data_IF_839652242127
#
_entry.id   IF_839652242127
#
_cell.length_a   1.000
_cell.length_b   1.000
_cell.length_c   1.000
_cell.angle_alpha   90.00
_cell.angle_beta   90.00
_cell.angle_gamma   90.00
#
_symmetry.space_group_name_H-M   'P 1'
#
loop_
_entity.id
_entity.type
_entity.pdbx_description
1 polymer ?
#
# COMPACT_ATOMS: atom_id res chain seq x y z
N UNK A 1 5.83 18.23 -10.10
CA UNK A 1 7.15 17.86 -9.76
C UNK A 1 7.19 16.52 -9.09
N UNK A 2 7.73 15.52 -9.97
CA UNK A 2 7.90 14.35 -9.57
C UNK A 2 8.51 13.88 -8.46
N UNK A 3 9.65 14.54 -7.87
CA UNK A 3 10.11 14.28 -6.52
C UNK A 3 9.30 14.43 -5.30
N UNK A 4 8.41 14.44 -5.55
CA UNK A 4 7.52 14.69 -4.04
C UNK A 4 6.19 13.70 -4.06
N UNK A 5 6.20 12.91 -5.04
CA UNK A 5 5.32 11.54 -5.83
C UNK A 5 6.32 10.56 -6.31
N UNK A 6 7.39 10.24 -5.18
CA UNK A 6 7.42 9.10 -5.47
C UNK A 6 6.34 7.69 -5.88
N UNK A 7 6.61 6.77 -6.68
CA UNK A 7 6.12 5.04 -6.77
C UNK A 7 4.66 4.82 -5.76
N UNK A 8 5.72 4.52 -4.11
CA UNK A 8 5.10 4.63 -3.60
C UNK A 8 4.07 4.92 -2.96
N UNK A 9 3.83 6.29 -3.14
CA UNK A 9 2.55 6.67 -2.03
C UNK A 9 1.19 5.91 -3.28
N UNK A 10 1.65 5.66 -4.18
CA UNK A 10 0.78 5.40 -5.74
C UNK A 10 0.44 3.87 -5.43
N UNK A 11 1.78 2.84 -5.54
CA UNK A 11 1.54 1.42 -5.34
C UNK A 11 1.07 0.69 -3.92
N UNK A 12 1.71 1.46 -2.76
CA UNK A 12 1.52 0.71 -1.17
C UNK A 12 0.09 0.27 -0.90
N UNK A 13 -0.17 -0.73 -0.47
CA UNK A 13 -1.20 -1.32 -0.33
C UNK A 13 -2.18 -0.23 0.88
N UNK A 14 -3.80 -0.46 0.37
CA UNK A 14 -4.64 0.15 1.97
C UNK A 14 -4.38 0.31 2.82
N UNK A 15 -3.71 -0.83 3.01
CA UNK A 15 -3.80 -1.07 4.78
C UNK A 15 -2.25 -0.49 5.22
N UNK A 16 -1.42 0.13 4.61
CA UNK A 16 -0.10 0.81 5.26
C UNK A 16 -0.38 2.14 4.53
N UNK A 17 -1.53 2.48 4.35
CA UNK A 17 -1.79 4.13 4.01
C UNK A 17 -1.35 4.24 2.42
N UNK A 18 -1.23 3.85 1.47
CA UNK A 18 -0.99 3.89 0.26
C UNK A 18 -2.49 4.13 -0.57
N UNK A 19 -2.80 4.36 -1.94
CA UNK A 19 -3.39 4.43 -2.92
C UNK A 19 -4.01 2.49 -3.12
N UNK A 20 -3.15 1.98 -3.55
CA UNK A 20 -3.52 0.30 -3.58
C UNK A 20 -3.28 0.41 -5.28
N UNK A 21 -2.62 1.75 -6.39
CA UNK A 21 -2.96 1.08 -7.60
C UNK A 21 -2.34 -0.17 -7.97
N UNK A 22 -3.06 -0.35 -8.95
CA UNK A 22 -2.44 -1.16 -9.91
C UNK A 22 -1.79 -1.12 -10.72
N UNK A 23 -0.39 -1.20 -11.34
CA UNK A 23 -0.03 -1.06 -12.74
C UNK A 23 0.30 -1.72 -13.56
N UNK A 24 0.24 -1.28 -14.66
CA UNK A 24 0.59 -1.85 -15.87
C UNK A 24 1.14 -0.91 -17.01
N UNK A 25 1.47 0.33 -16.65
CA UNK A 25 2.46 1.09 -16.93
C UNK A 25 3.87 1.11 -17.33
N UNK A 26 4.06 0.30 -15.74
CA UNK A 26 5.80 0.37 -15.56
C UNK A 26 6.22 -0.86 -16.53
N UNK A 27 5.95 -0.46 -17.94
CA UNK A 27 6.49 -1.49 -19.06
C UNK A 27 7.44 -0.82 -19.91
N UNK A 28 8.19 -1.65 -20.50
CA UNK A 28 9.28 -0.75 -21.82
C UNK A 28 8.72 -1.82 -22.89
N UNK A 29 7.83 -0.33 -23.47
CA UNK A 29 7.05 -0.60 -25.08
C UNK A 29 8.02 -0.94 -25.88
N UNK A 30 7.58 -2.25 -26.16
CA UNK A 30 8.42 -2.46 -27.73
C UNK A 30 7.89 -1.36 -28.37
N UNK A 31 9.30 -0.70 -29.73
CA UNK A 31 8.94 -0.17 -30.96
C UNK A 31 10.12 -0.64 -31.75
N UNK A 32 9.49 -1.13 -33.05
CA UNK A 32 10.12 -1.51 -34.39
C UNK A 32 10.18 0.03 -35.21
N UNK A 33 11.30 0.15 -35.96
CA UNK A 33 11.00 1.01 -37.11
C UNK A 33 9.26 1.06 -37.69
N UNK A 34 8.67 2.61 -37.67
CA UNK A 34 7.61 2.82 -38.27
C UNK A 34 7.08 2.93 -39.62
N UNK A 35 8.48 2.96 -40.36
CA UNK A 35 8.48 3.26 -41.62
C UNK A 35 8.07 1.16 -42.28
N UNK A 36 8.62 0.61 -41.69
CA UNK A 36 8.42 -0.98 -41.87
C UNK A 36 7.29 -1.99 -41.51
N UNK A 37 6.82 -1.30 -40.05
CA UNK A 37 6.01 -2.27 -39.47
C UNK A 37 4.64 -2.27 -39.82
N UNK A 38 4.41 -1.50 -40.64
CA UNK A 38 2.78 -2.25 -41.60
C UNK A 38 2.90 -2.98 -42.45
N UNK A 39 4.39 -3.01 -43.15
CA UNK A 39 4.37 -3.82 -44.33
C UNK A 39 4.83 -5.09 -44.27
N UNK A 40 5.12 -5.57 -42.84
CA UNK A 40 6.39 -6.91 -42.50
C UNK A 40 6.11 -7.07 -41.02
N UNK A 41 6.19 -7.98 -40.97
CA UNK A 41 6.60 -8.30 -39.32
C UNK A 41 7.65 -8.26 -38.46
N UNK A 42 8.79 -7.52 -39.20
CA UNK A 42 9.82 -7.29 -38.42
C UNK A 42 9.82 -7.38 -37.03
N UNK A 43 10.38 -7.91 -36.14
CA UNK A 43 10.37 -7.95 -34.48
C UNK A 43 11.10 -6.74 -33.88
N UNK A 44 10.60 -6.73 -32.69
CA UNK A 44 11.05 -5.54 -32.00
C UNK A 44 12.93 -5.38 -32.05
N UNK A 45 13.09 -3.88 -32.32
CA UNK A 45 14.33 -3.63 -32.28
C UNK A 45 15.06 -2.81 -31.53
N UNK A 46 14.10 -1.68 -31.00
CA UNK A 46 13.82 -1.18 -29.52
C UNK A 46 13.06 -1.22 -28.25
N UNK A 47 13.34 -0.20 -27.52
CA UNK A 47 12.03 -0.10 -26.25
C UNK A 47 12.35 0.99 -25.92
N UNK A 48 10.81 1.15 -25.17
CA UNK A 48 10.93 3.11 -25.01
C UNK A 48 10.06 2.48 -23.56
N UNK A 49 10.92 3.27 -22.64
CA UNK A 49 10.45 3.64 -21.38
C UNK A 49 9.35 3.72 -21.19
N UNK A 50 8.08 3.24 -20.41
CA UNK A 50 6.91 3.67 -20.32
C UNK A 50 6.16 4.47 -19.21
N UNK A 51 6.64 4.20 -17.81
CA UNK A 51 6.76 5.29 -16.62
C UNK A 51 7.93 5.25 -16.02
N UNK A 52 8.53 6.73 -15.68
CA UNK A 52 9.49 7.12 -14.92
C UNK A 52 9.41 6.26 -13.81
N UNK A 53 10.27 5.75 -12.86
CA UNK A 53 10.12 5.01 -11.97
C UNK A 53 11.79 5.74 -11.08
N UNK A 54 12.40 5.68 -9.66
CA UNK A 54 13.70 5.31 -9.32
C UNK A 54 14.29 4.27 -9.76
N UNK A 55 15.68 4.50 -10.03
CA UNK A 55 16.82 3.82 -10.33
C UNK A 55 16.75 2.36 -9.69
N UNK A 56 16.53 1.02 -10.93
CA UNK A 56 16.74 0.15 -9.81
C UNK A 56 15.10 -0.64 -8.95
N UNK A 57 14.23 0.40 -8.92
CA UNK A 57 13.15 -0.28 -8.78
C UNK A 57 11.79 -0.70 -9.67
N UNK A 58 11.62 -2.00 -9.83
CA UNK A 58 10.95 -2.98 -10.61
C UNK A 58 9.57 -2.76 -10.18
N UNK A 59 8.68 -1.76 -10.38
CA UNK A 59 7.19 -2.30 -9.99
C UNK A 59 6.46 -3.37 -11.04
N UNK A 60 5.58 -4.36 -10.27
CA UNK A 60 5.30 -5.89 -10.72
C UNK A 60 4.30 -5.16 -11.61
N UNK A 61 4.08 -5.72 -12.88
CA UNK A 61 3.14 -5.99 -13.83
C UNK A 61 1.81 -6.41 -13.65
N UNK A 62 0.43 -6.03 -13.70
CA UNK A 62 -0.58 -6.86 -13.29
C UNK A 62 -0.81 -7.60 -14.81
N UNK A 63 -0.47 -7.62 -15.81
CA UNK A 63 -0.38 -8.72 -17.07
C UNK A 63 0.38 -9.76 -16.27
N UNK A 64 1.28 -10.02 -15.85
CA UNK A 64 2.09 -11.33 -14.78
C UNK A 64 1.06 -12.11 -14.38
N UNK A 65 -0.20 -11.37 -13.22
CA UNK A 65 -0.78 -12.09 -12.20
C UNK A 65 -1.92 -12.87 -13.17
N UNK A 66 -2.07 -11.96 -14.26
CA UNK A 66 -3.65 -12.41 -14.94
C UNK A 66 -3.29 -13.56 -16.09
N UNK A 67 -3.51 -14.41 -15.40
CA UNK A 67 -3.66 -16.04 -16.47
C UNK A 67 -4.29 -15.82 -17.58
N UNK A 68 -3.32 -16.66 -18.72
CA UNK A 68 -3.85 -16.16 -20.28
C UNK A 68 -4.95 -17.13 -20.52
N UNK A 69 -6.02 -16.20 -21.19
CA UNK A 69 -7.26 -17.35 -21.28
C UNK A 69 -7.09 -18.59 -22.04
N UNK A 70 -5.53 -18.67 -23.42
CA UNK A 70 -5.23 -19.87 -23.48
C UNK A 70 -5.23 -21.13 -22.54
N UNK A 71 -4.15 -20.96 -21.49
CA UNK A 71 -3.93 -21.78 -20.38
C UNK A 71 -4.98 -22.25 -19.50
N UNK A 72 -5.60 -21.00 -19.11
CA UNK A 72 -7.12 -20.90 -18.83
C UNK A 72 -8.05 -22.21 -19.42
N UNK A 73 -8.58 -22.59 -19.88
CA UNK A 73 -9.29 -23.78 -20.93
C UNK A 73 -8.43 -24.75 -20.93
N UNK A 74 -7.76 -25.19 -21.13
CA UNK A 74 -6.96 -26.08 -21.40
C UNK A 74 -6.70 -26.25 -19.61
N UNK A 75 -6.74 -25.50 -18.68
CA UNK A 75 -6.74 -26.16 -16.96
C UNK A 75 -8.09 -26.32 -16.21
N UNK A 76 -9.29 -25.58 -17.47
CA UNK A 76 -10.71 -26.20 -17.17
C UNK A 76 -11.01 -27.68 -17.77
N UNK A 77 -10.80 -27.73 -18.61
CA UNK A 77 -10.87 -28.77 -19.35
C UNK A 77 -10.40 -29.99 -18.70
N UNK A 78 -8.96 -29.90 -18.22
CA UNK A 78 -8.65 -30.98 -17.38
C UNK A 78 -8.97 -31.38 -15.74
N UNK A 79 -9.33 -29.81 -14.96
CA UNK A 79 -10.01 -30.15 -14.14
C UNK A 79 -11.60 -30.36 -14.30
N UNK A 80 -12.27 -30.55 -14.98
CA UNK A 80 -13.64 -31.05 -14.96
C UNK A 80 -13.27 -32.19 -15.44
N UNK A 81 -12.49 -33.07 -16.31
CA UNK A 81 -12.00 -34.10 -16.50
C UNK A 81 -11.89 -34.81 -15.72
N UNK A 82 -11.16 -34.64 -14.66
CA UNK A 82 -10.83 -35.05 -13.08
C UNK A 82 -12.12 -35.56 -12.31
N UNK A 83 -12.48 -34.04 -11.76
CA UNK A 83 -13.72 -34.36 -11.33
C UNK A 83 -14.72 -35.38 -11.78
N UNK A 84 -15.04 -35.66 -13.33
CA UNK A 84 -16.19 -36.79 -13.34
C UNK A 84 -15.25 -37.80 -12.69
N UNK A 85 -14.48 -37.98 -13.16
CA UNK A 85 -13.50 -39.35 -12.88
C UNK A 85 -13.61 -39.53 -11.55
N UNK A 86 -13.36 -38.85 -10.24
CA UNK A 86 -13.53 -38.59 -9.24
C UNK A 86 -14.78 -38.95 -8.76
N UNK A 87 -16.03 -38.60 -9.30
CA UNK A 87 -16.85 -38.28 -9.03
C UNK A 87 -17.93 -39.99 -9.21
N UNK A 88 -17.63 -40.62 -10.14
CA UNK A 88 -17.67 -41.56 -10.46
C UNK A 88 -16.81 -43.04 -10.43
N UNK A 89 -16.03 -42.97 -9.17
CA UNK A 89 -15.15 -43.79 -8.98
C UNK A 89 -13.78 -44.69 -9.51
N UNK A 90 -13.63 -43.87 -10.65
CA UNK A 90 -12.60 -44.86 -11.66
C UNK A 90 -11.72 -44.52 -10.68
N UNK A 91 -10.47 -45.46 -10.04
CA UNK A 91 -9.57 -45.25 -9.83
C UNK A 91 -7.93 -45.15 -10.45
N UNK A 92 -8.14 -45.85 -11.70
CA UNK A 92 -6.99 -46.00 -12.70
C UNK A 92 -6.33 -44.87 -13.49
N UNK A 93 -7.17 -43.77 -13.36
CA UNK A 93 -6.80 -42.54 -13.83
C UNK A 93 -5.90 -41.81 -13.23
N UNK A 94 -5.89 -42.06 -11.95
CA UNK A 94 -5.29 -41.21 -10.55
C UNK A 94 -3.50 -41.21 -10.97
N UNK A 95 -3.11 -42.15 -11.57
CA UNK A 95 -1.78 -42.33 -12.04
C UNK A 95 -1.04 -41.38 -13.04
N UNK A 96 -1.57 -41.42 -14.37
CA UNK A 96 -1.99 -40.94 -15.64
C UNK A 96 -1.71 -39.22 -15.26
N UNK A 97 -3.06 -38.78 -14.45
CA UNK A 97 -3.19 -37.66 -13.82
C UNK A 97 -2.06 -36.91 -12.98
N UNK A 98 -1.88 -37.80 -12.78
CA UNK A 98 -0.07 -37.43 -12.23
C UNK A 98 0.94 -37.08 -12.23
N UNK A 99 1.30 -37.56 -13.53
CA UNK A 99 1.88 -37.54 -14.33
C UNK A 99 2.22 -36.29 -15.58
N UNK A 100 0.85 -35.87 -15.84
CA UNK A 100 0.92 -35.14 -16.90
C UNK A 100 0.65 -33.56 -15.83
N UNK A 101 0.54 -33.17 -14.67
CA UNK A 101 0.82 -32.47 -14.05
C UNK A 101 1.74 -31.84 -13.51
N UNK A 102 2.80 -32.59 -13.70
CA UNK A 102 4.07 -32.43 -13.60
C UNK A 102 4.63 -31.09 -14.35
N UNK A 103 4.13 -31.62 -15.69
CA UNK A 103 4.57 -30.78 -17.09
C UNK A 103 4.01 -29.35 -16.73
N UNK A 104 3.03 -28.96 -16.21
CA UNK A 104 2.60 -27.61 -15.61
C UNK A 104 3.21 -26.81 -15.05
N UNK A 105 3.81 -26.88 -13.78
CA UNK A 105 4.49 -26.06 -12.84
C UNK A 105 5.96 -26.87 -12.62
N UNK A 106 6.74 -25.42 -12.55
CA UNK A 106 7.72 -25.80 -12.18
C UNK A 106 7.90 -26.29 -10.71
N UNK A 107 7.31 -26.20 -10.19
CA UNK A 107 7.22 -26.17 -8.46
C UNK A 107 6.81 -27.75 -8.35
N UNK A 108 7.77 -28.72 -9.06
CA UNK A 108 7.07 -30.05 -8.77
C UNK A 108 7.25 -30.73 -7.44
N UNK A 109 7.34 -30.66 -6.39
CA UNK A 109 8.07 -31.31 -5.12
C UNK A 109 6.67 -31.59 -4.08
N UNK A 110 5.37 -30.94 -3.74
CA UNK A 110 4.93 -31.45 -2.76
C UNK A 110 3.43 -32.03 -2.97
N UNK A 111 3.14 -32.10 -4.59
CA UNK A 111 1.56 -32.41 -4.34
C UNK A 111 1.67 -34.00 -4.53
N UNK A 112 2.22 -34.95 -4.63
CA UNK A 112 2.37 -36.00 -4.28
C UNK A 112 1.90 -36.94 -3.70
N UNK A 113 1.61 -36.53 -2.18
CA UNK A 113 1.22 -37.11 -1.12
C UNK A 113 -0.48 -36.92 -0.62
N UNK A 114 -1.03 -35.91 -1.30
CA UNK A 114 -2.75 -35.29 -1.42
C UNK A 114 -3.54 -35.56 -1.93
N UNK A 115 -3.14 -36.62 -2.99
CA UNK A 115 -4.20 -36.47 -3.93
C UNK A 115 -5.21 -37.73 -3.66
N UNK A 116 -5.35 -38.02 -2.17
CA UNK A 116 -6.30 -38.42 -1.86
C UNK A 116 -6.96 -38.22 -1.23
N UNK A 117 -7.19 -36.85 -1.21
CA UNK A 117 -7.87 -35.81 -0.16
C UNK A 117 -8.82 -35.01 -1.27
N UNK A 118 -9.00 -34.78 -2.33
CA UNK A 118 -9.61 -33.97 -2.84
C UNK A 118 -10.98 -33.73 -2.84
N UNK A 119 -11.95 -35.08 -1.82
CA UNK A 119 -13.06 -34.93 -1.08
C UNK A 119 -12.73 -33.86 0.16
N UNK A 120 -12.13 -33.56 0.74
CA UNK A 120 -11.57 -32.98 1.73
C UNK A 120 -11.32 -31.78 1.66
N UNK A 121 -11.58 -30.67 2.44
CA UNK A 121 -11.17 -29.29 2.45
C UNK A 121 -9.77 -29.12 1.91
N UNK A 122 -9.03 -30.16 2.56
CA UNK A 122 -7.07 -29.78 2.35
C UNK A 122 -6.74 -30.24 0.98
N UNK A 123 -7.48 -31.30 0.32
CA UNK A 123 -7.35 -31.61 -1.06
C UNK A 123 -7.96 -30.37 -2.22
N UNK A 124 -8.81 -29.53 -1.49
CA UNK A 124 -9.48 -28.76 -2.59
C UNK A 124 -8.67 -27.71 -1.99
N UNK A 125 -7.56 -27.55 -1.25
CA UNK A 125 -6.91 -26.03 -0.93
C UNK A 125 -5.52 -26.20 -1.74
N UNK A 126 -4.97 -27.24 -2.49
CA UNK A 126 -3.81 -27.58 -3.43
C UNK A 126 -4.24 -27.70 -4.57
N UNK A 127 -5.79 -27.53 -4.70
CA UNK A 127 -6.41 -27.33 -6.40
C UNK A 127 -6.66 -25.68 -6.55
N UNK A 128 -7.17 -25.09 -5.26
CA UNK A 128 -7.34 -23.21 -5.26
C UNK A 128 -5.86 -23.38 -5.26
N UNK A 129 -4.95 -23.09 -4.91
CA UNK A 129 -3.55 -22.87 -4.85
C UNK A 129 -2.87 -23.17 -6.87
N UNK A 130 -3.12 -24.34 -7.39
CA UNK A 130 -2.52 -24.58 -8.62
C UNK A 130 -3.66 -23.87 -9.92
N UNK A 131 -4.65 -24.00 -9.59
CA UNK A 131 -5.09 -23.86 -11.12
C UNK A 131 -6.73 -22.65 -11.19
N UNK A 132 -6.15 -22.02 -9.72
CA UNK A 132 -6.64 -20.10 -10.01
C UNK A 132 -8.55 -20.47 -10.19
N UNK A 133 -8.56 -20.33 -11.00
CA UNK A 133 -9.79 -19.44 -12.29
C UNK A 133 -11.06 -21.28 -11.22
N UNK A 134 -10.58 -22.25 -12.11
CA UNK A 134 -11.08 -23.38 -11.75
C UNK A 134 -11.53 -24.12 -10.18
N UNK A 135 -10.80 -23.40 -9.55
CA UNK A 135 -10.89 -23.63 -8.04
C UNK A 135 -12.46 -22.67 -7.64
N UNK A 136 -12.78 -21.27 -8.11
CA UNK A 136 -13.50 -20.74 -7.91
C UNK A 136 -15.16 -21.25 -8.36
N UNK A 137 -15.08 -22.01 -9.73
CA UNK A 137 -16.01 -22.64 -9.86
C UNK A 137 -16.45 -24.03 -9.24
N UNK A 138 -15.67 -24.22 -8.39
CA UNK A 138 -15.97 -25.40 -7.47
C UNK A 138 -16.69 -24.64 -6.21
N UNK A 139 -16.19 -23.26 -5.82
CA UNK A 139 -16.45 -22.88 -4.62
C UNK A 139 -17.76 -22.18 -4.49
N UNK A 140 -18.20 -22.29 -6.06
CA UNK A 140 -20.22 -21.61 -6.66
C UNK A 140 -20.86 -23.12 -6.49
N UNK A 141 -20.01 -24.17 -6.35
CA UNK A 141 -21.13 -25.65 -6.32
C UNK A 141 -21.25 -25.44 -4.51
N UNK A 142 -20.29 -25.12 -3.94
CA UNK A 142 -20.34 -25.31 -2.45
C UNK A 142 -21.17 -23.96 -1.51
N UNK A 143 -21.59 -23.30 -2.51
CA UNK A 143 -22.31 -21.56 -2.22
C UNK A 143 -23.38 -22.45 -1.67
N UNK A 144 -24.41 -21.84 -0.30
CA UNK A 144 -25.23 -22.16 0.52
C UNK A 144 -26.50 -21.73 -0.46
N UNK A 145 -26.29 -21.58 -1.67
CA UNK A 145 -27.32 -21.08 -2.66
C UNK A 145 -27.89 -21.72 -4.00
N UNK A 146 -26.67 -22.79 -3.79
CA UNK A 146 -26.80 -23.54 -5.34
C UNK A 146 -27.94 -23.89 -6.10
N UNK A 147 -29.09 -24.31 -5.13
CA UNK A 147 -30.24 -24.47 -5.81
C UNK A 147 -30.91 -23.66 -6.18
N UNK A 148 -31.39 -22.46 -5.35
CA UNK A 148 -31.85 -21.31 -6.09
C UNK A 148 -30.63 -20.65 -7.09
N UNK A 149 -30.04 -20.76 -7.32
CA UNK A 149 -29.25 -20.33 -8.61
C UNK A 149 -29.53 -20.85 -9.87
N UNK A 150 -29.58 -22.75 -9.45
CA UNK A 150 -30.31 -23.16 -11.00
C UNK A 150 -31.42 -22.80 -11.64
N UNK A 151 -32.02 -21.80 -10.98
CA UNK A 151 -33.75 -21.62 -11.79
C UNK A 151 -32.93 -20.20 -12.67
N UNK A 152 -32.02 -19.98 -11.89
CA UNK A 152 -31.75 -17.83 -12.85
C UNK A 152 -31.33 -18.55 -14.35
N UNK A 153 -31.72 -18.75 -15.07
CA UNK A 153 -31.50 -18.67 -16.56
C UNK A 153 -31.90 -17.52 -16.81
N UNK A 154 -30.42 -16.85 -18.08
CA UNK A 154 -30.31 -15.83 -18.81
C UNK A 154 -30.25 -14.66 -18.09
N UNK A 155 -29.30 -15.14 -17.22
CA UNK A 155 -28.66 -14.02 -16.27
C UNK A 155 -27.57 -13.31 -17.08
N UNK A 156 -26.87 -13.78 -17.76
CA UNK A 156 -26.02 -12.86 -18.88
C UNK A 156 -26.54 -11.43 -19.93
N UNK A 157 -27.28 -12.53 -20.53
CA UNK A 157 -28.55 -11.31 -21.61
C UNK A 157 -29.10 -10.16 -19.99
N UNK A 158 -29.47 -10.74 -19.08
CA UNK A 158 -29.81 -9.93 -18.23
C UNK A 158 -29.13 -8.61 -18.03
N UNK A 159 -27.62 -8.64 -17.43
CA UNK A 159 -26.34 -7.56 -17.01
C UNK A 159 -26.18 -7.06 -18.06
N UNK A 160 -26.36 -7.67 -19.46
CA UNK A 160 -26.04 -6.53 -20.45
C UNK A 160 -27.04 -5.85 -20.53
N UNK A 161 -28.48 -5.97 -20.47
CA UNK A 161 -29.51 -5.40 -20.54
C UNK A 161 -29.65 -4.14 -19.87
N UNK A 162 -29.23 -4.57 -18.46
CA UNK A 162 -28.78 -3.85 -17.63
C UNK A 162 -28.38 -2.50 -17.47
N UNK A 163 -26.49 -3.06 -18.13
CA UNK A 163 -25.47 -1.66 -18.36
C UNK A 163 -26.60 -0.81 -19.53
N UNK A 164 -26.82 -1.41 -20.53
CA UNK A 164 -27.28 -0.59 -21.86
C UNK A 164 -28.51 0.09 -21.08
N UNK A 165 -29.33 -0.23 -20.15
CA UNK A 165 -30.66 0.38 -21.08
C UNK A 165 -31.53 0.27 -19.54
N UNK A 166 -31.00 0.23 -18.22
CA UNK A 166 -31.66 0.37 -16.73
C UNK A 166 -30.64 1.16 -15.84
N UNK A 167 -29.45 1.07 -15.79
CA UNK A 167 -28.22 1.72 -14.82
C UNK A 167 -27.52 2.75 -15.69
N UNK A 168 -27.86 3.86 -15.12
CA UNK A 168 -27.11 5.06 -15.17
C UNK A 168 -25.05 4.86 -15.50
N UNK A 169 -24.62 3.70 -14.15
CA UNK A 169 -23.66 3.12 -13.96
C UNK A 169 -22.90 2.37 -14.91
N UNK A 170 -21.77 2.44 -15.19
CA UNK A 170 -21.06 1.49 -16.32
C UNK A 170 -20.49 0.34 -15.06
N UNK A 171 -20.98 -0.88 -15.49
CA UNK A 171 -20.09 -1.39 -15.11
C UNK A 171 -19.23 -2.45 -16.11
N UNK A 172 -18.14 -2.12 -15.59
CA UNK A 172 -16.73 -3.01 -16.36
C UNK A 172 -16.89 -4.66 -16.46
N UNK A 173 -17.49 -5.60 -15.49
CA UNK A 173 -17.34 -6.92 -15.80
C UNK A 173 -19.04 -6.93 -15.70
N UNK A 174 -19.10 -6.87 -16.51
CA UNK A 174 -20.68 -7.11 -17.65
C UNK A 174 -21.02 -8.37 -17.88
N UNK A 175 -19.61 -8.55 -18.40
CA UNK A 175 -19.81 -10.16 -19.24
C UNK A 175 -19.82 -11.59 -17.90
N UNK A 176 -19.38 -10.80 -16.87
CA UNK A 176 -19.19 -11.85 -15.80
C UNK A 176 -20.17 -11.90 -14.46
N UNK A 177 -20.27 -13.02 -13.76
CA UNK A 177 -20.42 -12.79 -12.50
C UNK A 177 -20.34 -13.27 -11.31
N UNK A 178 -19.61 -13.22 -10.46
CA UNK A 178 -18.96 -13.76 -9.12
C UNK A 178 -19.78 -14.80 -8.51
N UNK A 179 -20.90 -14.93 -8.79
CA UNK A 179 -21.89 -15.80 -8.25
C UNK A 179 -22.54 -17.32 -9.30
N UNK A 180 -21.97 -16.94 -10.34
CA UNK A 180 -22.05 -17.87 -12.02
C UNK A 180 -20.58 -18.67 -12.06
N UNK A 181 -19.91 -17.16 -12.55
CA UNK A 181 -18.01 -17.94 -12.84
C UNK A 181 -17.82 -17.88 -11.69
N UNK A 182 -17.72 -17.46 -10.63
CA UNK A 182 -16.91 -17.49 -9.38
C UNK A 182 -15.65 -16.67 -9.06
N UNK A 183 -15.18 -16.35 -9.16
CA UNK A 183 -13.79 -15.32 -8.71
C UNK A 183 -13.25 -15.66 -9.99
N UNK A 184 -12.49 -14.53 -11.16
CA UNK A 184 -11.72 -14.89 -12.22
C UNK A 184 -10.59 -14.35 -12.67
N UNK A 185 -9.82 -14.20 -11.24
CA UNK A 185 -8.60 -13.73 -11.04
C UNK A 185 -7.93 -13.40 -9.62
N UNK A 186 -6.72 -13.55 -9.03
CA UNK A 186 -6.51 -13.59 -7.87
C UNK A 186 -5.32 -12.86 -8.10
N UNK A 187 -5.49 -11.50 -6.96
CA UNK A 187 -4.12 -10.53 -7.22
C UNK A 187 -3.56 -10.33 -5.67
N UNK A 188 -3.33 -11.71 -4.90
CA UNK A 188 -2.70 -11.50 -3.21
C UNK A 188 -1.34 -11.44 -3.47
N UNK A 189 -0.51 -12.44 -4.86
CA UNK A 189 0.46 -12.32 -4.77
C UNK A 189 1.09 -11.10 -5.42
N UNK A 190 0.35 -10.13 -6.64
CA UNK A 190 0.30 -8.66 -6.83
C UNK A 190 0.79 -7.82 -5.80
N UNK A 191 -0.01 -8.49 -4.49
CA UNK A 191 0.39 -7.30 -3.16
C UNK A 191 1.23 -7.64 -2.93
N UNK A 192 1.96 -8.66 -2.53
CA UNK A 192 3.04 -9.08 -1.85
C UNK A 192 4.24 -8.97 -2.57
N UNK A 193 4.43 -9.20 -3.81
CA UNK A 193 5.82 -8.97 -4.84
C UNK A 193 5.74 -6.94 -4.50
N UNK A 194 4.37 -6.42 -4.90
CA UNK A 194 4.55 -5.46 -4.74
C UNK A 194 5.05 -4.52 -3.63
N UNK A 195 5.00 -4.50 -2.91
CA UNK A 195 5.45 -4.38 -0.96
C UNK A 195 6.44 -4.90 -1.41
N UNK A 196 7.17 -6.12 -1.80
CA UNK A 196 8.69 -6.51 -1.82
C UNK A 196 9.87 -5.46 -3.02
N UNK A 197 9.23 -5.13 -4.02
CA UNK A 197 9.54 -4.13 -4.93
C UNK A 197 9.45 -2.41 -4.17
N UNK A 198 8.62 -1.84 -3.34
CA UNK A 198 9.03 -1.09 -2.40
C UNK A 198 10.12 -0.90 -1.73
N UNK A 199 10.45 -2.28 -1.61
CA UNK A 199 11.75 -1.99 -0.35
C UNK A 199 11.06 -2.20 1.13
N UNK A 200 10.39 -3.20 0.95
CA UNK A 200 9.18 -4.06 2.26
C UNK A 200 8.97 -3.28 2.90
N UNK A 201 8.00 -3.63 3.87
CA UNK A 201 7.16 -2.47 4.67
C UNK A 201 7.93 -1.73 5.52
N UNK A 202 9.00 -2.07 5.95
CA UNK A 202 9.89 -0.79 6.49
C UNK A 202 10.15 0.26 5.76
N UNK A 203 10.62 0.16 4.41
CA UNK A 203 10.84 0.86 2.97
C UNK A 203 9.93 1.97 3.11
N UNK A 204 8.26 1.21 2.82
CA UNK A 204 7.40 1.90 2.78
C UNK A 204 7.30 3.08 3.83
N UNK A 205 7.19 2.25 5.23
CA UNK A 205 7.54 3.03 6.39
C UNK A 205 8.26 4.30 6.53
N UNK A 206 9.01 4.25 5.84
CA UNK A 206 10.01 5.60 6.06
C UNK A 206 9.71 6.69 5.60
N UNK A 207 8.71 6.58 4.64
CA UNK A 207 8.20 7.82 3.82
C UNK A 207 7.10 7.89 4.77
N UNK A 208 6.59 7.70 5.44
CA UNK A 208 5.08 7.92 6.04
C UNK A 208 5.62 8.37 7.77
N UNK A 209 4.56 9.01 8.29
CA UNK A 209 4.74 9.78 10.08
C UNK A 209 3.61 8.39 10.84
N UNK A 210 4.13 7.78 11.74
CA UNK A 210 3.62 7.17 12.74
C UNK A 210 2.22 7.39 13.43
N UNK A 211 1.40 6.75 12.61
CA UNK A 211 0.19 6.36 13.52
C UNK A 211 -0.99 7.40 13.23
N UNK A 212 -2.11 7.21 12.37
CA UNK A 212 -3.51 7.57 12.61
C UNK A 212 -4.45 6.81 11.98
N UNK A 213 -5.33 5.85 12.99
CA UNK A 213 -6.16 4.92 13.09
C UNK A 213 -7.48 5.90 13.26
N UNK A 214 -9.01 6.31 12.61
CA UNK A 214 -10.04 5.33 12.85
C UNK A 214 -10.85 5.71 11.13
N UNK A 215 -11.97 5.07 10.95
CA UNK A 215 -12.77 4.77 10.41
C UNK A 215 -14.35 5.59 10.95
N UNK A 216 -14.83 6.36 10.52
CA UNK A 216 -15.91 7.29 11.19
C UNK A 216 -17.28 6.99 10.73
N UNK A 217 -17.98 6.40 11.08
CA UNK A 217 -19.79 5.92 10.85
C UNK A 217 -20.29 6.70 9.71
N UNK A 218 -21.17 6.08 8.66
CA UNK A 218 -21.84 7.30 7.98
C UNK A 218 -23.43 7.84 8.96
N UNK A 219 -23.19 9.05 9.03
CA UNK A 219 -24.76 10.16 9.38
C UNK A 219 -25.36 10.54 8.15
N UNK A 220 -26.14 10.72 7.97
CA UNK A 220 -26.85 11.44 6.96
C UNK A 220 -26.80 12.81 7.09
N UNK A 221 -25.80 13.31 6.10
CA UNK A 221 -25.41 14.76 5.74
C UNK A 221 -25.93 15.38 4.40
N UNK A 222 -25.64 16.38 4.89
CA UNK A 222 -25.80 17.54 3.24
C UNK A 222 -25.29 17.59 2.20
N UNK A 223 -25.16 17.86 1.02
CA UNK A 223 -24.40 18.21 -0.15
C UNK A 223 -23.46 18.94 0.66
N UNK A 224 -23.62 19.86 0.88
CA UNK A 224 -22.08 20.71 1.37
C UNK A 224 -21.12 20.02 2.43
N UNK A 225 -21.96 19.35 3.56
CA UNK A 225 -21.25 18.74 4.64
C UNK A 225 -20.37 17.59 3.68
N UNK A 226 -20.98 16.99 2.46
CA UNK A 226 -20.51 15.23 2.30
C UNK A 226 -19.09 16.25 1.05
N UNK A 227 -19.20 17.34 1.08
CA UNK A 227 -17.88 18.09 0.13
C UNK A 227 -17.09 18.22 1.29
N UNK A 228 -17.56 18.64 2.04
CA UNK A 228 -16.17 18.90 3.71
C UNK A 228 -15.38 17.45 3.83
N UNK A 229 -16.51 16.08 4.18
CA UNK A 229 -16.05 14.93 4.49
C UNK A 229 -15.51 14.41 3.79
N UNK A 230 -15.05 14.90 2.04
CA UNK A 230 -14.77 14.06 1.37
C UNK A 230 -13.44 14.63 1.55
N UNK A 231 -12.68 15.87 2.16
CA UNK A 231 -11.80 16.29 2.78
C UNK A 231 -10.74 15.39 3.29
N UNK A 232 -11.74 14.88 4.36
CA UNK A 232 -10.99 14.03 5.88
C UNK A 232 -9.84 12.91 5.48
N UNK A 233 -10.84 12.19 3.97
CA UNK A 233 -9.63 11.02 3.96
C UNK A 233 -8.81 11.30 3.33
N UNK A 234 -8.67 12.65 2.53
CA UNK A 234 -7.11 13.51 2.03
C UNK A 234 -6.56 14.03 2.62
N UNK A 235 -6.89 14.40 4.03
CA UNK A 235 -6.39 15.25 4.98
C UNK A 235 -5.47 14.32 5.65
N UNK A 236 -5.63 13.32 5.88
CA UNK A 236 -5.42 11.61 6.70
C UNK A 236 -4.28 10.98 5.96
N UNK A 237 -4.57 11.13 4.44
CA UNK A 237 -3.70 11.01 3.38
C UNK A 237 -2.43 11.89 3.50
N UNK A 238 -2.81 12.94 2.94
CA UNK A 238 -1.56 14.06 2.94
C UNK A 238 -0.94 14.13 4.44
N UNK A 239 -1.53 13.80 5.46
CA UNK A 239 -0.89 13.84 6.60
C UNK A 239 0.03 11.91 7.08
N UNK A 240 -0.19 11.40 6.67
CA UNK A 240 0.31 9.78 6.63
C UNK A 240 1.50 10.47 5.56
N UNK A 241 1.83 10.69 4.38
CA UNK A 241 3.10 10.71 3.73
C UNK A 241 3.32 12.10 3.89
N UNK A 242 2.96 12.76 4.88
CA UNK A 242 3.93 13.88 4.82
C UNK A 242 4.79 14.46 5.49
N UNK A 243 6.28 13.53 5.74
CA UNK A 243 7.48 13.77 5.57
C UNK A 243 8.14 13.20 4.10
N UNK A 244 7.45 13.04 3.16
CA UNK A 244 7.60 12.46 1.38
C UNK A 244 7.33 13.64 0.92
N UNK A 245 5.43 14.37 1.23
CA UNK A 245 4.97 15.06 0.47
C UNK A 245 5.77 16.80 0.87
N UNK A 246 6.08 17.00 1.87
CA UNK A 246 6.92 17.97 2.27
C UNK A 246 8.54 17.69 2.65
N UNK A 247 9.06 17.53 1.44
CA UNK A 247 10.63 17.47 1.59
C UNK A 247 10.77 18.51 1.17
N UNK A 248 12.02 18.74 1.94
CA UNK A 248 13.06 19.85 1.63
C UNK A 248 13.54 20.00 -0.26
N UNK A 249 14.24 19.18 -0.65
CA UNK A 249 14.09 18.81 -2.02
C UNK A 249 13.14 18.97 -3.24
N UNK A 250 12.79 20.61 -3.22
CA UNK A 250 11.75 20.69 -4.31
C UNK A 250 12.31 21.34 -5.55
N UNK A 251 11.72 21.37 -6.80
CA UNK A 251 12.43 22.14 -8.02
C UNK A 251 12.13 23.15 -7.54
N UNK A 252 11.17 24.08 -7.20
CA UNK A 252 11.16 25.21 -6.96
C UNK A 252 10.08 25.67 -6.02
N UNK A 253 10.38 26.27 -5.09
CA UNK A 253 9.14 26.33 -3.43
C UNK A 253 9.97 27.43 -2.55
N UNK A 254 8.69 28.32 -2.43
CA UNK A 254 9.22 29.30 -1.49
C UNK A 254 8.74 28.65 -0.21
N UNK A 255 9.80 28.53 1.15
CA UNK A 255 9.68 27.78 2.38
C UNK A 255 8.90 28.66 3.26
N UNK A 256 7.92 28.49 3.79
CA UNK A 256 6.82 29.02 4.79
C UNK A 256 7.02 28.13 6.20
N UNK A 257 7.46 29.28 7.29
CA UNK A 257 7.57 28.76 8.65
C UNK A 257 6.06 28.47 8.97
N UNK A 258 5.67 27.37 9.62
CA UNK A 258 3.67 27.51 10.47
C UNK A 258 3.71 28.27 11.58
N UNK A 259 3.00 29.18 11.45
CA UNK A 259 2.74 29.99 12.98
C UNK A 259 3.05 29.10 13.94
N UNK A 260 3.78 30.10 15.12
CA UNK A 260 3.88 29.30 16.21
C UNK A 260 4.57 27.95 16.69
N UNK A 261 5.21 27.10 15.32
CA UNK A 261 5.87 26.10 15.08
C UNK A 261 7.59 26.30 14.50
N UNK A 262 8.02 25.46 14.93
CA UNK A 262 9.69 25.23 14.22
C UNK A 262 9.15 24.78 12.84
N UNK A 263 7.93 24.06 11.95
CA UNK A 263 7.79 23.45 10.97
C UNK A 263 8.12 24.17 9.49
N UNK A 264 8.68 23.76 8.79
CA UNK A 264 8.84 24.94 7.57
C UNK A 264 8.34 23.90 6.56
N UNK A 265 7.46 24.48 6.07
CA UNK A 265 6.55 24.30 4.71
C UNK A 265 7.40 24.59 3.50
N UNK A 266 7.37 23.42 2.15
CA UNK A 266 7.59 23.70 1.11
C UNK A 266 6.45 23.62 0.30
N UNK A 267 6.68 24.92 -0.26
CA UNK A 267 5.48 25.09 -1.14
C UNK A 267 3.49 25.16 -0.44
N UNK A 268 2.98 25.16 -1.12
CA UNK A 268 1.29 25.60 -0.83
C UNK A 268 0.70 24.48 -0.56
N UNK A 269 0.41 23.44 0.46
CA UNK A 269 -0.26 22.42 0.92
C UNK A 269 -1.51 22.64 1.42
N UNK A 270 -2.40 23.16 1.36
CA UNK A 270 -3.39 23.76 2.37
C UNK A 270 -4.01 22.35 3.66
N UNK A 271 -4.19 20.99 2.65
CA UNK A 271 -4.32 20.49 3.35
C UNK A 271 -3.59 20.15 4.45
N UNK A 272 -2.60 19.64 4.04
CA UNK A 272 -1.15 19.57 5.19
C UNK A 272 -1.18 20.56 6.08
N UNK A 273 -0.99 21.96 5.64
CA UNK A 273 -1.26 23.13 6.70
C UNK A 273 -2.44 22.96 7.76
N UNK A 274 -3.61 22.48 7.34
CA UNK A 274 -4.96 22.37 8.18
C UNK A 274 -4.06 21.16 9.23
N UNK A 275 -4.24 20.11 8.95
CA UNK A 275 -3.75 19.09 9.71
C UNK A 275 -2.87 19.26 10.67
N UNK A 276 -1.43 20.03 10.50
CA UNK A 276 -0.07 20.42 11.08
C UNK A 276 -0.62 21.31 12.13
N UNK A 277 -1.89 22.59 11.99
CA UNK A 277 -1.96 23.32 12.74
C UNK A 277 -2.89 22.89 13.91
N UNK A 278 -3.62 21.22 13.27
CA UNK A 278 -4.78 20.47 13.87
C UNK A 278 -3.80 19.79 15.06
N UNK A 279 -3.22 19.57 14.92
CA UNK A 279 -1.82 18.68 15.84
C UNK A 279 -1.06 19.65 16.92
N UNK A 280 -0.42 20.82 16.62
CA UNK A 280 0.04 21.98 17.40
C UNK A 280 -0.85 23.15 18.24
N UNK A 281 -2.13 22.37 17.83
CA UNK A 281 -3.36 23.34 18.47
C UNK A 281 -2.76 23.73 20.19
N UNK A 282 -3.35 24.75 20.99
CA UNK A 282 -3.08 25.24 21.96
C UNK A 282 -2.16 25.52 22.45
N UNK A 283 -0.63 26.05 21.27
CA UNK A 283 0.85 26.23 21.75
C UNK A 283 1.95 24.74 22.16
N UNK A 284 0.77 23.78 21.89
CA UNK A 284 1.60 22.61 22.42
C UNK A 284 3.18 22.47 21.73
N UNK A 285 3.21 23.49 20.76
CA UNK A 285 5.29 23.15 20.31
C UNK A 285 5.56 23.75 21.56
N UNK A 286 5.46 25.27 22.21
CA UNK A 286 6.11 25.31 23.07
C UNK A 286 6.01 24.93 24.33
N UNK A 287 4.58 24.05 24.75
CA UNK A 287 4.41 23.16 26.06
C UNK A 287 5.32 21.81 25.54
N UNK A 288 5.67 21.20 24.79
CA UNK A 288 6.42 20.15 24.62
C UNK A 288 7.84 20.56 24.88
N UNK A 289 8.28 22.01 24.56
CA UNK A 289 9.77 22.68 24.33
C UNK A 289 9.79 22.83 26.22
N UNK A 290 8.65 23.34 26.80
CA UNK A 290 9.01 23.33 28.43
C UNK A 290 8.66 22.68 29.06
N UNK A 291 8.11 21.13 28.68
CA UNK A 291 8.19 20.32 29.59
C UNK A 291 9.59 19.15 29.20
N UNK A 292 10.26 19.44 28.13
CA UNK A 292 11.10 18.46 27.93
C UNK A 292 12.39 19.40 29.26
N UNK A 293 12.16 20.80 28.80
CA UNK A 293 13.26 21.57 29.90
C UNK A 293 12.90 21.44 31.30
N UNK A 294 12.24 21.45 31.78
CA UNK A 294 11.61 21.47 33.01
C UNK A 294 12.02 19.62 33.53
N UNK A 295 11.81 18.68 32.58
CA UNK A 295 12.20 17.14 32.82
C UNK A 295 13.58 16.95 32.79
N UNK A 296 14.61 17.89 32.09
CA UNK A 296 16.13 17.84 32.56
C UNK A 296 16.25 18.78 33.43
N UNK A 297 15.44 19.83 34.09
CA UNK A 297 15.41 20.33 35.27
C UNK A 297 15.39 19.87 36.54
N UNK A 298 14.64 18.90 36.57
CA UNK A 298 14.08 17.53 37.61
C UNK A 298 15.27 16.58 37.67
N UNK A 299 15.67 16.21 36.34
CA UNK A 299 16.83 14.85 36.44
C UNK A 299 17.82 15.75 37.28
N UNK A 300 18.53 16.63 36.55
CA UNK A 300 19.60 17.46 37.34
C UNK A 300 19.61 18.07 38.98
N UNK A 301 18.73 18.29 38.86
CA UNK A 301 18.74 18.62 40.38
C UNK A 301 18.13 17.21 41.45
N UNK A 302 17.94 16.18 40.64
CA UNK A 302 18.36 14.61 41.69
C UNK A 302 19.67 14.36 41.82
N UNK A 303 20.37 14.68 40.66
CA UNK A 303 22.03 14.09 40.19
C UNK A 303 22.87 15.23 41.11
N UNK A 304 22.28 16.47 41.81
CA UNK A 304 23.21 17.63 42.10
C UNK A 304 24.66 17.56 43.13
N UNK A 305 24.42 16.53 44.12
CA UNK A 305 25.17 15.63 44.60
C UNK A 305 26.92 14.74 43.87
N UNK A 306 26.04 13.91 42.65
CA UNK A 306 26.58 13.17 41.96
C UNK A 306 27.78 14.10 41.11
N UNK A 307 26.97 15.25 40.39
CA UNK A 307 27.50 15.54 39.33
C UNK A 307 28.16 16.82 39.70
N UNK A 308 28.68 17.60 41.31
CA UNK A 308 29.35 18.55 41.89
C UNK A 308 28.57 19.84 41.56
N UNK A 309 27.81 20.37 41.18
CA UNK A 309 26.44 21.33 40.82
C UNK A 309 26.13 21.73 42.05
N UNK A 310 27.03 23.07 41.86
CA UNK A 310 26.09 24.13 43.26
C UNK A 310 24.25 24.51 42.86
N UNK A 311 24.17 25.41 41.54
CA UNK A 311 23.05 25.06 41.29
C UNK A 311 22.44 25.32 40.20
N UNK A 312 21.26 24.79 39.66
CA UNK A 312 20.28 24.63 37.89
C UNK A 312 19.74 26.05 38.41
N UNK A 313 19.82 26.59 37.66
CA UNK A 313 18.79 27.49 36.99
C UNK A 313 18.25 27.88 35.55
N UNK A 314 16.81 27.61 35.71
CA UNK A 314 16.32 27.66 34.40
C UNK A 314 16.16 29.32 33.91
N UNK A 315 16.68 29.20 33.16
CA UNK A 315 16.68 31.25 32.25
C UNK A 315 15.21 31.13 31.93
N UNK A 316 14.61 32.52 31.95
CA UNK A 316 12.72 33.22 31.88
C UNK A 316 13.50 32.97 30.28
N UNK A 317 12.66 31.93 29.43
CA UNK A 317 12.52 32.12 27.91
C UNK A 317 11.43 32.75 27.12
N UNK A 318 11.71 32.89 26.36
CA UNK A 318 11.40 34.32 25.73
C UNK A 318 9.89 33.17 24.88
N UNK A 319 8.54 33.55 25.08
CA UNK A 319 7.48 32.54 24.91
C UNK A 319 8.08 32.18 23.04
N UNK A 320 8.48 32.83 22.45
CA UNK A 320 8.72 32.68 20.32
C UNK A 320 10.10 32.12 20.21
N UNK A 321 11.15 31.86 21.56
CA UNK A 321 12.10 31.18 21.21
C UNK A 321 12.74 29.78 20.78
N UNK A 322 11.71 29.26 21.20
CA UNK A 322 11.01 27.71 20.84
C UNK A 322 10.51 27.40 19.07
N UNK A 323 10.38 28.78 18.53
CA UNK A 323 9.70 28.60 17.41
C UNK A 323 10.99 29.52 16.12
N UNK A 324 11.98 30.04 17.15
CA UNK A 324 12.64 30.51 15.75
C UNK A 324 14.28 29.87 16.02
N UNK A 325 14.18 29.59 14.80
CA UNK A 325 15.57 28.66 13.88
C UNK A 325 16.84 29.80 14.04
N UNK A 326 16.50 30.84 13.90
CA UNK A 326 17.83 31.85 13.61
C UNK A 326 18.70 31.97 14.86
N UNK A 327 18.31 31.88 15.84
CA UNK A 327 19.07 32.35 17.05
C UNK A 327 18.72 31.53 18.34
N UNK A 328 19.22 30.94 19.16
CA UNK A 328 18.81 30.34 20.69
C UNK A 328 19.86 31.50 21.56
N UNK A 329 19.39 30.96 22.90
CA UNK A 329 20.01 31.70 24.03
C UNK A 329 20.07 30.06 25.12
N UNK A 330 20.98 30.32 25.91
CA UNK A 330 20.94 29.42 26.94
C UNK A 330 19.42 29.14 27.45
N UNK A 331 19.50 27.68 28.20
CA UNK A 331 17.82 27.62 28.77
C UNK A 331 17.88 27.25 29.79
N UNK A 332 19.03 26.02 30.36
CA UNK A 332 19.28 25.97 31.68
C UNK A 332 21.03 26.23 32.12
N UNK A 333 21.47 26.78 32.96
CA UNK A 333 22.29 26.98 33.61
C UNK A 333 23.31 26.41 34.70
N UNK A 334 24.02 25.50 34.48
CA UNK A 334 24.62 25.00 36.02
C UNK A 334 25.58 26.09 36.01
N UNK A 335 25.86 26.10 37.35
CA UNK A 335 26.73 26.76 38.15
C UNK A 335 27.69 25.22 39.13
N UNK A 336 28.87 25.25 38.82
CA UNK A 336 29.58 24.36 39.14
C UNK A 336 30.17 24.52 40.85
N UNK A 337 30.26 23.53 41.70
CA UNK A 337 30.36 23.65 43.03
C UNK A 337 32.00 24.23 43.10
N UNK A 338 32.86 23.58 41.80
CA UNK A 338 34.63 23.67 41.54
C UNK A 338 34.48 23.91 40.23
N UNK A 339 35.51 23.08 39.66
CA UNK A 339 35.82 23.50 38.06
C UNK A 339 35.27 21.77 37.28
N UNK A 340 34.44 21.66 36.53
CA UNK A 340 34.52 20.47 35.23
C UNK A 340 36.02 20.50 34.68
N UNK A 341 36.14 19.17 34.40
CA UNK A 341 37.52 19.04 33.32
C UNK A 341 36.63 18.81 32.01
N UNK A 342 36.21 19.56 31.12
CA UNK A 342 35.28 19.62 29.97
C UNK A 342 35.98 19.13 29.21
N UNK A 343 35.26 17.97 28.24
CA UNK A 343 36.22 17.17 26.81
C UNK A 343 35.93 18.02 25.80
N UNK A 344 36.50 18.10 24.59
CA UNK A 344 36.24 18.88 23.34
C UNK A 344 35.05 18.27 23.22
N UNK A 345 34.34 19.25 22.05
CA UNK A 345 32.70 18.81 21.86
C UNK A 345 32.59 17.82 21.26
N UNK A 346 31.50 16.36 21.13
CA UNK A 346 31.80 15.63 20.56
C UNK A 346 30.12 15.10 20.26
N UNK A 347 30.01 13.94 19.98
CA UNK A 347 28.70 13.83 20.12
C UNK A 347 27.76 13.06 21.35
N UNK A 348 26.67 13.18 21.11
CA UNK A 348 25.84 11.83 22.47
C UNK A 348 25.75 10.24 21.79
N UNK A 349 26.69 9.39 22.09
CA UNK A 349 26.48 8.06 21.46
C UNK A 349 25.45 7.48 22.01
#
# INVERSE_FOLDING_TARGET
MPSRFPSVIFYAPREIGGIDMLSMGHILIPQSDLRYSQQTDVGVTHFRSGMSHEEDQLIPNLYRYIQVDKCLFHVSTYFWSVRLCLNQGFMEGKEKVKEDLKICTEEGLEAGSSITKWTTLEGLEVSFRILGIVAYLESTLCFRRTVTLAYDKGWRVRTDFKQLYQFLKQNPFWRTHQRYDGKLWNLNNYRTDAIQALGGVEGILKHTSRELGESMKYKKLTNAQRSGLSQIPNCRFTLWWSPTINRANVYVGFQVQLDLTGIFMHGKIPTLKMSLVQIFRAHLWQEVNESVVMGLCQVLDQELDALEIETVSKETIHPRKSSNMNSFCAVILLIAAHRWPMSKPSLVA
#
